data_IF_292254925453
#
_entry.id   IF_292254925453
#
_cell.length_a   1.000
_cell.length_b   1.000
_cell.length_c   1.000
_cell.angle_alpha   90.00
_cell.angle_beta   90.00
_cell.angle_gamma   90.00
#
_symmetry.space_group_name_H-M   'P 1'
#
loop_
_entity.id
_entity.type
_entity.pdbx_description
1 polymer ?
#
# COMPACT_ATOMS: atom_id res chain seq x y z
N UNK A 1 -16.18 11.92 -1.00
CA UNK A 1 -15.38 11.92 -0.11
C UNK A 1 -13.95 10.74 -0.75
N UNK A 2 -14.05 10.33 -1.92
CA UNK A 2 -12.86 9.69 -2.86
C UNK A 2 -11.85 10.70 -3.33
N UNK A 3 -13.12 11.47 -4.23
CA UNK A 3 -12.78 12.75 -5.10
C UNK A 3 -12.03 13.56 -4.22
N UNK A 4 -12.44 14.24 -2.72
CA UNK A 4 -11.36 15.18 -2.26
C UNK A 4 -10.23 14.18 -1.82
N UNK A 5 -10.61 13.10 -0.52
CA UNK A 5 -9.03 12.33 -0.54
C UNK A 5 -8.14 12.60 -1.42
N UNK A 6 -8.91 11.81 -3.16
CA UNK A 6 -7.46 11.79 -3.68
C UNK A 6 -7.02 13.44 -4.22
N UNK A 7 -7.66 14.28 -3.77
CA UNK A 7 -6.97 15.71 -4.30
C UNK A 7 -5.96 16.32 -3.50
N UNK A 8 -5.76 15.87 -2.40
CA UNK A 8 -4.94 15.77 -1.29
C UNK A 8 -3.35 15.02 -1.53
N UNK A 9 -3.50 13.99 -2.35
CA UNK A 9 -2.90 12.82 -2.61
C UNK A 9 -2.09 13.65 -3.78
N UNK A 10 -3.15 14.20 -4.63
CA UNK A 10 -2.53 14.81 -5.84
C UNK A 10 -1.81 16.45 -5.74
N UNK A 11 -2.22 17.53 -5.04
CA UNK A 11 -1.77 18.14 -4.25
C UNK A 11 -0.19 18.03 -3.62
N UNK A 12 0.10 17.22 -2.80
CA UNK A 12 1.24 16.63 -2.18
C UNK A 12 2.09 15.96 -3.33
N UNK A 13 1.79 15.31 -4.11
CA UNK A 13 2.41 14.52 -5.66
C UNK A 13 2.64 15.58 -6.65
N UNK A 14 2.13 16.89 -6.90
CA UNK A 14 2.63 17.73 -7.53
C UNK A 14 3.93 18.60 -6.98
N UNK A 15 4.05 18.40 -5.53
CA UNK A 15 5.20 19.24 -5.04
C UNK A 15 6.52 18.33 -4.70
N UNK A 16 6.41 17.04 -4.85
CA UNK A 16 7.33 16.04 -4.66
C UNK A 16 7.70 15.12 -5.53
N UNK A 17 8.61 14.15 -5.77
CA UNK A 17 8.88 12.68 -6.22
C UNK A 17 8.73 11.66 -5.07
N UNK A 18 8.44 10.31 -4.72
CA UNK A 18 8.62 9.73 -3.56
C UNK A 18 9.70 8.49 -4.61
N UNK A 19 10.90 8.58 -3.61
CA UNK A 19 11.99 7.90 -4.02
C UNK A 19 12.66 7.33 -2.17
N UNK A 20 12.93 5.98 -2.58
CA UNK A 20 13.88 5.34 -1.46
C UNK A 20 14.79 6.81 -0.95
N UNK A 21 14.65 6.62 0.54
CA UNK A 21 15.05 7.55 1.48
C UNK A 21 15.11 9.33 1.57
N UNK A 22 13.73 8.97 0.90
CA UNK A 22 13.30 11.04 0.46
C UNK A 22 12.51 11.33 1.36
N UNK A 23 11.48 10.42 2.47
CA UNK A 23 10.78 10.80 3.70
C UNK A 23 10.87 12.12 4.50
N UNK A 24 12.01 12.68 4.62
CA UNK A 24 11.87 14.34 4.91
C UNK A 24 11.58 14.92 4.53
N UNK A 25 12.47 14.96 2.74
CA UNK A 25 11.31 15.88 1.64
C UNK A 25 9.91 15.81 2.21
N UNK A 26 9.57 14.46 1.59
CA UNK A 26 8.06 14.37 1.41
C UNK A 26 7.26 14.62 2.71
N UNK A 27 7.63 14.38 3.85
CA UNK A 27 6.76 14.74 4.83
C UNK A 27 7.02 16.14 5.46
N UNK A 28 8.06 16.80 4.92
CA UNK A 28 7.99 18.08 4.86
C UNK A 28 7.14 19.15 3.87
N UNK A 29 7.39 18.61 2.70
CA UNK A 29 6.03 18.67 1.75
C UNK A 29 5.01 18.66 1.94
N UNK A 30 4.71 17.38 2.95
CA UNK A 30 3.28 16.77 3.02
C UNK A 30 2.89 18.12 4.47
N UNK A 31 3.80 18.26 5.23
CA UNK A 31 3.04 19.00 6.45
C UNK A 31 2.03 20.05 6.06
N UNK A 32 2.03 20.70 4.89
CA UNK A 32 0.99 22.18 4.87
C UNK A 32 -0.70 21.08 4.66
N UNK A 33 -0.39 20.12 4.18
CA UNK A 33 -2.10 19.33 4.16
C UNK A 33 -2.26 18.86 4.82
N UNK A 34 -1.43 17.96 6.14
CA UNK A 34 -2.08 17.33 7.38
C UNK A 34 -2.72 18.41 8.15
N UNK A 35 -4.12 17.58 8.50
CA UNK A 35 -5.08 18.33 9.26
C UNK A 35 -4.39 18.96 10.74
N UNK A 36 -3.59 18.23 11.08
CA UNK A 36 -2.60 19.02 12.35
C UNK A 36 -1.34 18.71 12.03
N UNK A 37 -0.73 20.10 12.55
CA UNK A 37 0.77 20.71 12.24
C UNK A 37 1.62 19.09 13.72
N UNK A 38 1.29 18.33 13.27
CA UNK A 38 2.46 16.98 14.41
C UNK A 38 3.54 17.26 14.11
N UNK A 39 4.47 17.61 14.73
CA UNK A 39 6.10 17.44 14.54
C UNK A 39 5.99 15.79 14.39
N UNK A 40 5.67 15.42 13.32
CA UNK A 40 5.78 13.94 12.39
C UNK A 40 6.80 12.84 13.23
N UNK A 41 6.54 12.41 14.10
CA UNK A 41 7.53 10.99 15.07
C UNK A 41 7.05 9.93 13.94
N UNK A 42 8.13 9.26 13.23
CA UNK A 42 8.15 8.32 11.98
C UNK A 42 7.63 7.22 12.74
N UNK A 43 6.33 7.18 12.22
CA UNK A 43 5.53 5.55 12.43
C UNK A 43 7.17 4.41 11.61
N UNK A 44 6.87 4.95 9.95
CA UNK A 44 7.18 3.68 9.42
C UNK A 44 8.89 4.64 8.81
N UNK A 45 9.39 4.07 8.35
CA UNK A 45 11.04 4.18 7.47
C UNK A 45 10.64 4.60 6.33
N UNK A 46 9.60 4.88 6.09
CA UNK A 46 9.46 6.08 4.48
C UNK A 46 8.38 6.80 4.73
N UNK A 47 7.46 7.66 3.76
CA UNK A 47 6.82 8.18 3.82
C UNK A 47 5.69 7.61 3.64
N UNK A 48 4.61 8.05 4.71
CA UNK A 48 3.61 7.51 4.63
C UNK A 48 2.09 8.67 5.05
N UNK A 49 1.14 8.11 4.52
CA UNK A 49 -0.17 9.46 4.38
C UNK A 49 -1.14 8.50 4.67
N UNK A 50 -1.86 8.97 5.44
CA UNK A 50 -2.92 8.37 5.97
C UNK A 50 -4.54 9.09 5.73
N UNK A 51 -5.34 8.18 5.47
CA UNK A 51 -6.77 8.50 5.38
C UNK A 51 -7.63 8.04 5.99
N UNK A 52 -7.67 9.32 7.37
CA UNK A 52 -8.76 8.53 8.58
C UNK A 52 -10.44 8.63 7.73
N UNK A 53 -10.86 7.66 7.17
CA UNK A 53 -11.97 7.09 6.97
C UNK A 53 -13.00 6.29 7.81
N UNK A 54 -14.43 6.41 7.94
CA UNK A 54 -15.05 5.58 8.54
C UNK A 54 -15.56 4.51 8.15
N UNK A 55 -15.79 3.35 8.55
CA UNK A 55 -15.97 2.19 8.19
C UNK A 55 -17.43 2.43 6.75
N UNK A 56 -17.46 1.47 5.95
CA UNK A 56 -18.16 1.77 4.79
C UNK A 56 -18.22 2.83 3.95
N UNK A 57 -17.42 3.91 4.20
CA UNK A 57 -17.42 5.09 3.05
C UNK A 57 -16.50 4.44 2.09
N UNK A 58 -15.92 3.49 1.71
CA UNK A 58 -15.15 3.33 0.46
C UNK A 58 -13.85 3.18 0.47
N UNK A 59 -13.00 2.86 1.53
CA UNK A 59 -11.34 2.84 1.64
C UNK A 59 -11.15 2.11 0.70
N UNK A 60 -11.61 1.08 0.35
CA UNK A 60 -11.28 0.05 -0.91
C UNK A 60 -11.15 0.58 -2.02
N UNK A 61 -12.03 1.41 -2.22
CA UNK A 61 -12.33 1.81 -3.46
C UNK A 61 -11.80 3.45 -3.37
N UNK A 62 -11.24 4.14 -2.76
CA UNK A 62 -9.87 4.87 -2.51
C UNK A 62 -8.98 4.31 -3.01
N UNK A 63 -8.39 3.34 -2.22
CA UNK A 63 -7.29 2.22 -2.30
C UNK A 63 -7.00 2.34 -4.02
N UNK A 64 -8.16 1.70 -4.57
CA UNK A 64 -7.77 1.19 -5.96
C UNK A 64 -7.49 2.97 -6.90
N UNK A 65 -8.03 4.01 -6.43
CA UNK A 65 -8.22 5.30 -7.04
C UNK A 65 -6.93 5.78 -6.71
N UNK A 66 -6.57 5.19 -5.79
CA UNK A 66 -4.79 5.82 -5.07
C UNK A 66 -3.95 4.82 -5.93
N UNK A 67 -4.01 3.59 -6.20
CA UNK A 67 -3.41 3.07 -7.19
C UNK A 67 -3.34 3.78 -8.45
N UNK A 68 -4.27 3.85 -8.97
CA UNK A 68 -4.53 4.41 -10.20
C UNK A 68 -4.04 5.29 -10.68
N UNK A 69 -3.97 6.39 -9.47
CA UNK A 69 -3.64 7.85 -10.12
C UNK A 69 -1.94 7.81 -9.66
N UNK A 70 -1.66 7.09 -8.95
CA UNK A 70 0.20 7.02 -8.85
C UNK A 70 0.92 6.27 -10.06
N UNK A 71 0.00 5.37 -10.48
CA UNK A 71 0.50 4.23 -12.31
C UNK A 71 0.59 5.92 -13.20
N UNK A 72 -1.10 6.51 -13.26
CA UNK A 72 -0.95 7.21 -13.97
C UNK A 72 0.10 8.50 -14.33
N UNK A 73 0.16 9.00 -12.49
CA UNK A 73 1.35 10.78 -12.73
C UNK A 73 2.62 10.31 -12.50
N UNK A 74 2.64 8.89 -11.76
CA UNK A 74 3.96 8.86 -11.34
C UNK A 74 5.17 7.91 -12.35
N UNK A 75 4.11 6.64 -13.01
CA UNK A 75 4.82 5.73 -13.86
C UNK A 75 4.71 4.21 -12.73
N UNK A 76 3.97 4.73 -11.76
CA UNK A 76 4.41 3.57 -10.46
C UNK A 76 3.62 1.99 -11.06
N UNK A 77 4.32 0.85 -11.10
CA UNK A 77 3.71 -0.30 -11.83
C UNK A 77 3.52 -1.50 -10.42
N UNK A 78 4.34 -1.14 -9.23
CA UNK A 78 4.51 -2.10 -7.96
C UNK A 78 3.78 -1.48 -6.95
N UNK A 79 2.85 -2.59 -6.76
CA UNK A 79 1.62 -2.20 -5.57
C UNK A 79 1.32 -3.05 -4.42
N UNK A 80 2.15 -3.13 -3.09
CA UNK A 80 2.18 -4.16 -2.02
C UNK A 80 0.22 -3.92 -1.47
N UNK A 81 -0.41 -4.53 -1.59
CA UNK A 81 -1.57 -4.00 -0.90
C UNK A 81 -1.08 -5.22 0.70
N UNK A 82 -1.77 -4.95 1.73
CA UNK A 82 -1.72 -5.55 3.42
C UNK A 82 -3.05 -5.10 3.73
N UNK A 83 -3.14 -6.50 4.09
CA UNK A 83 -4.89 -7.18 4.80
C UNK A 83 -4.55 -7.36 6.35
N UNK A 84 -5.11 -6.95 7.38
CA UNK A 84 -4.84 -7.19 9.15
C UNK A 84 -5.65 -8.19 8.74
N UNK A 85 -5.82 -9.70 8.24
CA UNK A 85 -6.46 -10.67 8.39
C UNK A 85 -6.94 -11.60 7.51
N UNK A 86 -7.32 -12.82 7.28
CA UNK A 86 -7.49 -13.51 6.66
C UNK A 86 -9.19 -13.50 5.69
N UNK A 87 -9.95 -12.83 6.59
CA UNK A 87 -11.40 -12.16 6.13
C UNK A 87 -11.05 -11.07 5.07
N UNK A 88 -10.23 -10.35 5.61
CA UNK A 88 -10.09 -8.45 4.40
C UNK A 88 -9.20 -9.26 3.54
N UNK A 89 -8.18 -10.19 3.79
CA UNK A 89 -7.27 -10.54 2.52
C UNK A 89 -7.93 -11.69 1.17
N UNK A 90 -8.67 -12.58 1.56
CA UNK A 90 -9.86 -13.55 0.97
C UNK A 90 -10.78 -11.98 0.54
N UNK A 91 -11.23 -10.95 0.77
CA UNK A 91 -11.64 -10.10 0.52
C UNK A 91 -11.23 -9.18 -1.18
N UNK A 92 -9.78 -8.91 -0.70
CA UNK A 92 -9.33 -8.44 -1.40
C UNK A 92 -8.78 -8.63 -2.49
N UNK A 93 -8.87 -9.88 -2.46
CA UNK A 93 -8.31 -10.94 -3.46
C UNK A 93 -9.73 -11.20 -4.60
N UNK A 94 -10.45 -11.30 -3.50
CA UNK A 94 -12.34 -11.27 -4.78
C UNK A 94 -12.27 -10.39 -5.52
N UNK A 95 -11.90 -8.93 -4.70
CA UNK A 95 -12.26 -7.56 -5.14
C UNK A 95 -11.38 -7.46 -6.56
N UNK A 96 -9.91 -7.43 -6.31
CA UNK A 96 -9.24 -7.48 -7.46
C UNK A 96 -8.84 -8.19 -8.90
N UNK A 97 -10.40 -9.27 -8.65
CA UNK A 97 -10.66 -10.06 -9.99
C UNK A 97 -11.51 -9.34 -11.16
N UNK A 98 -11.13 -8.55 -12.36
CA UNK A 98 -11.67 -7.67 -13.34
C UNK A 98 -13.46 -8.09 -13.06
N UNK A 99 -13.85 -9.33 -12.82
CA UNK A 99 -14.75 -9.91 -13.11
C UNK A 99 -15.59 -9.98 -11.86
N UNK A 100 -15.04 -9.13 -11.13
CA UNK A 100 -16.25 -9.37 -9.58
C UNK A 100 -16.94 -7.89 -9.07
N UNK A 101 -18.19 -8.33 -9.16
CA UNK A 101 -18.95 -7.17 -8.93
C UNK A 101 -18.78 -5.67 -7.99
N UNK A 102 -17.82 -5.81 -7.03
CA UNK A 102 -16.96 -4.78 -6.33
C UNK A 102 -15.66 -4.46 -6.71
N UNK A 103 -15.47 -4.90 -7.97
CA UNK A 103 -13.86 -4.38 -8.55
C UNK A 103 -12.81 -3.44 -8.09
N UNK A 104 -12.24 -2.97 -7.32
CA UNK A 104 -11.16 -2.08 -7.12
C UNK A 104 -10.88 -0.70 -7.74
N UNK A 105 -11.20 -1.62 -9.14
CA UNK A 105 -10.80 -0.41 -10.38
C UNK A 105 -11.79 -0.17 -11.07
N UNK A 106 -13.44 -0.57 -10.52
CA UNK A 106 -14.00 -0.82 -11.58
C UNK A 106 -14.23 0.68 -12.03
N UNK A 107 -14.34 0.72 -13.44
CA UNK A 107 -14.69 2.24 -14.10
C UNK A 107 -12.81 2.92 -14.39
N UNK A 108 -12.22 2.08 -14.22
CA UNK A 108 -10.60 2.35 -14.65
C UNK A 108 -10.23 1.59 -16.01
N UNK A 109 -11.23 0.30 -15.95
CA UNK A 109 -10.43 -0.72 -16.71
C UNK A 109 -9.73 -0.77 -17.91
N UNK A 110 -10.64 0.29 -18.73
CA UNK A 110 -9.77 1.01 -20.38
C UNK A 110 -8.70 1.20 -20.38
N UNK A 111 -8.07 2.22 -18.94
CA UNK A 111 -7.07 2.97 -18.89
C UNK A 111 -6.06 1.90 -18.11
N UNK A 112 -6.29 0.97 -17.35
CA UNK A 112 -5.20 0.63 -16.17
C UNK A 112 -4.88 -0.69 -17.00
N UNK A 113 -5.56 -1.62 -18.05
CA UNK A 113 -5.48 -3.14 -18.23
C UNK A 113 -5.67 -3.75 -17.57
N UNK A 114 -5.18 -4.78 -16.99
CA UNK A 114 -5.88 -6.08 -16.21
C UNK A 114 -4.20 -5.68 -15.65
N UNK A 115 -4.05 -5.36 -14.57
CA UNK A 115 -3.37 -5.75 -13.16
C UNK A 115 -3.01 -6.97 -12.60
N UNK A 116 -1.38 -7.50 -13.10
CA UNK A 116 -1.17 -8.87 -12.44
C UNK A 116 -1.63 -8.87 -11.06
N UNK A 117 -1.68 -9.96 -10.61
CA UNK A 117 -1.73 -10.27 -8.92
C UNK A 117 -1.23 -11.29 -8.49
N UNK A 118 -0.19 -11.10 -7.58
CA UNK A 118 0.13 -11.65 -6.84
C UNK A 118 -0.13 -12.39 -5.29
N UNK A 119 -0.23 -13.40 -5.06
CA UNK A 119 -0.80 -13.49 -3.62
C UNK A 119 0.19 -14.45 -2.84
N UNK A 120 -0.39 -14.72 -1.92
CA UNK A 120 0.08 -15.78 -0.76
C UNK A 120 0.23 -17.48 -1.17
N UNK A 121 -0.04 -17.89 -2.73
CA UNK A 121 -0.38 -19.16 -2.86
C UNK A 121 0.16 -18.78 -4.53
N UNK A 122 0.14 -17.12 -5.15
CA UNK A 122 1.55 -17.65 -6.24
C UNK A 122 2.35 -16.72 -6.50
N UNK A 123 2.87 -16.14 -5.30
CA UNK A 123 4.26 -14.98 -5.66
C UNK A 123 5.13 -16.01 -5.98
N UNK A 124 5.78 -17.20 -5.77
CA UNK A 124 6.48 -18.06 -5.83
C UNK A 124 6.42 -17.95 -7.78
N UNK A 125 5.19 -17.64 -8.47
CA UNK A 125 5.74 -17.57 -9.71
C UNK A 125 5.97 -16.01 -10.38
N UNK A 126 6.64 -15.67 -9.33
CA UNK A 126 6.96 -14.06 -10.42
C UNK A 126 8.09 -14.16 -10.80
N UNK A 127 8.60 -13.17 -12.14
CA UNK A 127 9.46 -13.80 -13.17
C UNK A 127 10.78 -12.86 -12.78
N UNK A 128 11.65 -13.74 -12.42
CA UNK A 128 12.83 -13.08 -11.59
C UNK A 128 13.99 -13.20 -12.90
N UNK A 129 14.73 -12.39 -13.25
CA UNK A 129 15.99 -13.08 -14.02
C UNK A 129 17.22 -12.62 -13.14
N UNK A 130 17.97 -13.28 -12.93
CA UNK A 130 19.06 -13.39 -12.47
C UNK A 130 20.35 -12.87 -13.66
N UNK A 131 21.38 -12.16 -13.58
CA UNK A 131 22.77 -11.90 -14.36
C UNK A 131 23.93 -11.82 -13.72
N UNK A 132 24.11 -12.67 -13.93
CA UNK A 132 26.37 -12.60 -12.92
C UNK A 132 25.85 -12.33 -11.49
N UNK A 133 25.09 -12.56 -10.57
CA UNK A 133 24.91 -12.33 -9.34
C UNK A 133 23.67 -11.12 -9.28
N UNK A 134 23.70 -10.66 -9.80
CA UNK A 134 22.66 -9.50 -9.36
C UNK A 134 21.01 -9.83 -9.72
N UNK A 135 19.73 -9.77 -9.17
CA UNK A 135 18.81 -9.81 -9.10
C UNK A 135 18.28 -8.61 -9.99
N UNK A 136 17.68 -9.06 -11.43
CA UNK A 136 17.66 -8.25 -12.28
C UNK A 136 15.65 -8.26 -12.58
N UNK A 137 14.90 -7.55 -11.99
CA UNK A 137 13.08 -7.41 -12.05
C UNK A 137 13.21 -6.74 -13.14
N UNK A 138 12.28 -7.85 -13.98
CA UNK A 138 12.06 -7.18 -15.29
C UNK A 138 11.18 -5.79 -15.43
N UNK A 139 11.26 -4.96 -16.15
CA UNK A 139 10.60 -3.88 -15.91
C UNK A 139 9.36 -4.09 -17.12
N UNK A 140 8.07 -4.69 -16.42
CA UNK A 140 6.97 -4.77 -16.67
C UNK A 140 6.31 -3.78 -17.03
N UNK A 141 5.44 -3.31 -18.32
CA UNK A 141 4.45 -2.67 -18.53
C UNK A 141 3.38 -2.83 -17.88
N UNK A 142 2.96 -3.45 -16.83
CA UNK A 142 1.34 -3.54 -16.21
C UNK A 142 1.57 -3.70 -14.89
N UNK A 143 0.74 -2.97 -14.30
CA UNK A 143 0.48 -3.06 -12.68
C UNK A 143 0.52 -4.00 -12.75
N UNK A 144 1.72 -4.18 -10.82
CA UNK A 144 1.58 -5.42 -10.20
C UNK A 144 0.99 -5.04 -8.54
N UNK A 145 0.23 -6.20 -8.43
CA UNK A 145 -0.53 -5.78 -7.66
C UNK A 145 -0.14 -6.87 -6.58
N UNK A 146 0.76 -7.12 -5.31
CA UNK A 146 1.02 -8.40 -4.37
C UNK A 146 -0.03 -8.12 -3.07
N UNK A 147 -1.02 -8.84 -2.78
CA UNK A 147 -2.13 -8.96 -1.92
C UNK A 147 -1.00 -10.02 -0.57
N UNK A 148 -1.31 -9.60 0.28
CA UNK A 148 -0.61 -10.43 1.37
C UNK A 148 -1.58 -9.97 3.00
N UNK A 149 -1.56 -11.08 4.07
CA UNK A 149 -1.85 -11.05 4.67
C UNK A 149 -0.85 -10.53 6.23
N UNK A 150 -0.88 -10.21 6.89
CA UNK A 150 0.30 -9.60 7.57
C UNK A 150 1.16 -10.90 8.46
N UNK A 151 -0.25 -12.09 9.10
CA UNK A 151 0.39 -13.30 9.50
C UNK A 151 0.93 -13.82 8.76
N UNK A 152 1.52 -13.74 7.46
CA UNK A 152 2.32 -14.81 5.98
C UNK A 152 3.29 -13.80 6.83
N UNK A 153 3.63 -12.54 6.76
CA UNK A 153 4.74 -11.76 6.16
C UNK A 153 5.48 -11.49 7.67
N UNK A 154 4.71 -11.90 9.19
CA UNK A 154 5.11 -11.50 10.26
C UNK A 154 4.88 -13.14 11.35
N UNK A 155 5.03 -13.48 11.77
CA UNK A 155 5.22 -14.66 12.52
C UNK A 155 5.35 -14.37 14.17
N UNK A 156 4.77 -13.79 14.99
CA UNK A 156 4.99 -13.79 16.44
C UNK A 156 5.31 -14.77 17.08
N UNK A 157 5.36 -16.10 16.99
CA UNK A 157 4.99 -17.14 17.83
C UNK A 157 7.13 -17.41 17.28
N UNK A 158 7.70 -17.55 16.39
CA UNK A 158 8.99 -17.70 16.55
C UNK A 158 9.64 -16.72 15.82
N UNK A 159 10.70 -16.49 16.92
CA UNK A 159 11.97 -15.40 16.17
C UNK A 159 12.80 -15.89 14.92
N UNK A 160 12.33 -17.05 14.26
CA UNK A 160 13.46 -17.74 13.37
C UNK A 160 12.58 -17.17 12.31
N UNK A 161 12.69 -16.43 11.04
CA UNK A 161 12.65 -16.38 9.93
C UNK A 161 11.43 -16.43 9.40
N UNK A 162 10.81 -15.43 8.96
CA UNK A 162 8.88 -15.23 7.94
C UNK A 162 9.22 -15.98 7.00
N UNK A 163 7.81 -16.84 6.58
CA UNK A 163 8.09 -17.88 5.58
C UNK A 163 7.94 -16.50 4.24
N UNK A 164 7.87 -15.55 4.50
CA UNK A 164 7.73 -14.33 3.39
C UNK A 164 9.85 -13.83 3.43
N UNK A 165 10.26 -14.27 3.84
CA UNK A 165 12.03 -13.86 4.24
C UNK A 165 13.02 -15.47 3.81
N UNK A 166 12.43 -16.42 3.84
CA UNK A 166 12.79 -17.78 3.55
C UNK A 166 13.31 -17.87 2.22
N UNK A 167 14.18 -18.06 1.66
CA UNK A 167 15.27 -18.21 0.13
C UNK A 167 14.43 -19.58 -0.54
N UNK A 168 13.45 -18.36 -1.58
CA UNK A 168 12.91 -19.48 -2.48
C UNK A 168 14.09 -20.39 -3.56
N UNK A 169 13.94 -21.13 -4.13
CA UNK A 169 15.01 -22.04 -5.04
C UNK A 169 14.51 -21.27 -6.60
N UNK A 170 13.12 -21.47 -6.76
CA UNK A 170 12.25 -20.66 -7.34
C UNK A 170 12.63 -18.91 -7.86
N UNK A 171 12.96 -18.72 -7.19
CA UNK A 171 13.14 -17.31 -6.83
C UNK A 171 14.36 -16.45 -7.10
N UNK A 172 15.29 -17.89 -6.46
CA UNK A 172 16.70 -17.69 -6.32
C UNK A 172 17.01 -16.54 -5.06
N UNK A 173 16.12 -15.82 -4.15
CA UNK A 173 15.91 -14.71 -3.30
C UNK A 173 15.08 -15.28 -2.78
N UNK A 174 14.58 -14.42 -1.24
CA UNK A 174 13.54 -14.37 -0.36
C UNK A 174 12.53 -13.54 -1.59
N UNK A 175 11.54 -13.41 -1.43
CA UNK A 175 10.19 -12.35 -1.80
C UNK A 175 10.11 -11.34 -1.45
N UNK A 176 10.75 -11.00 0.06
CA UNK A 176 11.05 -9.84 0.77
C UNK A 176 11.59 -9.09 0.13
N UNK A 177 13.26 -10.04 -0.22
CA UNK A 177 14.37 -9.01 -0.75
C UNK A 177 13.98 -8.65 -2.05
N UNK A 178 13.27 -9.51 -3.19
CA UNK A 178 12.62 -9.29 -4.34
C UNK A 178 12.15 -7.80 -4.43
N UNK A 179 10.87 -7.64 -3.55
CA UNK A 179 10.00 -6.42 -2.79
C UNK A 179 11.17 -5.21 -2.78
N UNK A 180 12.06 -5.48 -2.08
CA UNK A 180 12.83 -4.62 -1.93
C UNK A 180 13.98 -3.97 -2.62
N UNK A 181 13.52 -4.30 -3.74
CA UNK A 181 14.01 -3.60 -4.56
C UNK A 181 13.99 -2.80 -5.49
N UNK A 182 12.34 -3.38 -5.84
CA UNK A 182 11.75 -2.09 -6.98
C UNK A 182 11.70 -0.85 -6.67
N UNK A 183 12.23 0.01 -7.29
CA UNK A 183 12.64 1.16 -7.04
C UNK A 183 10.87 2.48 -7.02
N UNK A 184 9.73 1.80 -7.01
CA UNK A 184 8.59 2.48 -7.50
C UNK A 184 7.68 1.64 -6.46
N UNK A 185 7.87 1.00 -5.52
CA UNK A 185 7.09 0.41 -4.53
C UNK A 185 6.30 0.87 -3.91
N UNK A 186 5.39 0.60 -3.59
CA UNK A 186 3.95 1.46 -3.15
C UNK A 186 3.42 0.88 -2.00
N UNK A 187 2.96 0.34 -1.01
CA UNK A 187 2.38 -0.27 0.06
C UNK A 187 1.32 -0.04 0.13
N UNK A 188 0.21 -0.53 0.62
CA UNK A 188 -1.53 0.22 0.66
C UNK A 188 -1.57 -0.86 1.98
N UNK A 189 -2.20 0.00 3.20
CA UNK A 189 -2.20 -0.52 4.78
C UNK A 189 -3.96 -0.92 5.01
N UNK A 190 -4.10 -1.61 4.32
CA UNK A 190 -5.90 -1.51 5.32
C UNK A 190 -5.78 -1.61 6.85
N UNK A 191 -7.07 -1.20 7.20
CA UNK A 191 -6.92 -1.26 8.44
C UNK A 191 -5.36 -0.76 9.78
N UNK A 192 -4.74 0.47 8.90
CA UNK A 192 -3.15 0.51 9.14
C UNK A 192 -3.22 0.68 11.03
N UNK A 193 -3.71 1.14 11.15
CA UNK A 193 -3.75 1.09 13.03
C UNK A 193 -3.02 -0.46 13.50
N UNK A 194 -3.26 -1.44 12.60
CA UNK A 194 -2.82 -2.78 13.33
C UNK A 194 -1.29 -3.21 13.12
N UNK A 195 -0.93 -2.48 11.94
CA UNK A 195 0.51 -2.32 12.06
C UNK A 195 1.56 -1.89 12.58
N UNK A 196 1.40 -1.06 13.39
CA UNK A 196 2.44 -0.30 14.63
C UNK A 196 3.15 -0.42 15.87
N UNK A 197 2.68 -2.49 15.79
CA UNK A 197 3.56 -2.94 16.49
C UNK A 197 5.29 -2.84 15.70
N UNK A 198 5.78 -3.00 16.82
CA UNK A 198 7.45 -3.22 16.51
C UNK A 198 7.60 -4.11 15.45
N UNK A 199 7.31 -5.48 15.84
CA UNK A 199 7.93 -6.44 14.90
C UNK A 199 6.89 -6.40 13.39
N UNK A 200 5.75 -5.99 13.33
CA UNK A 200 5.22 -5.36 11.87
C UNK A 200 5.80 -4.29 11.33
N UNK A 201 5.69 -3.23 11.66
CA UNK A 201 6.48 -2.29 11.68
C UNK A 201 8.17 -2.68 10.88
N UNK A 202 8.64 -3.45 11.57
CA UNK A 202 10.33 -3.82 11.09
C UNK A 202 9.88 -4.28 9.56
N UNK A 203 9.01 -5.75 9.72
CA UNK A 203 8.60 -6.33 8.80
C UNK A 203 8.37 -5.66 7.45
N UNK A 204 7.55 -4.51 7.63
CA UNK A 204 7.06 -3.42 6.56
C UNK A 204 8.33 -2.63 6.31
N UNK A 205 8.98 -2.30 7.15
CA UNK A 205 10.33 -1.04 6.50
C UNK A 205 11.29 -1.82 5.75
N UNK A 206 11.25 -3.25 5.97
CA UNK A 206 12.43 -4.37 5.53
C UNK A 206 12.02 -4.09 3.91
N UNK A 207 10.97 -3.76 3.21
CA UNK A 207 10.73 -3.90 2.49
C UNK A 207 11.01 -2.49 1.36
N UNK A 208 11.39 -1.25 2.01
CA UNK A 208 11.87 -0.17 1.32
C UNK A 208 10.96 0.31 0.52
N UNK A 209 9.33 0.65 0.57
CA UNK A 209 8.53 1.43 -0.53
C UNK A 209 9.13 2.31 -0.14
N UNK A 210 8.89 3.22 -1.40
CA UNK A 210 9.12 4.61 -1.74
C UNK A 210 7.58 5.58 -1.06
N UNK A 211 6.79 5.00 -0.82
CA UNK A 211 5.65 5.60 -0.30
C UNK A 211 4.48 4.59 0.30
N UNK A 212 3.87 4.66 1.84
CA UNK A 212 2.83 4.36 2.19
C UNK A 212 1.60 5.20 2.32
N UNK A 213 0.64 4.49 1.87
CA UNK A 213 -1.38 4.79 1.85
C UNK A 213 -1.69 3.87 3.04
N UNK A 214 -2.18 4.44 3.96
CA UNK A 214 -2.54 4.17 5.44
C UNK A 214 -4.28 4.70 5.05
N UNK A 215 -4.96 3.38 5.25
CA UNK A 215 -6.30 3.51 5.38
C UNK A 215 -7.10 3.01 6.63
N UNK A 216 -7.63 4.29 7.39
CA UNK A 216 -8.18 3.11 8.92
C UNK A 216 -8.85 4.00 8.82
N UNK A 217 -10.25 3.67 10.25
CA UNK A 217 -11.00 4.50 10.52
C UNK A 217 -10.86 5.09 12.37
N UNK A 218 -9.52 4.90 12.56
CA UNK A 218 -8.86 4.98 14.13
C UNK A 218 -7.36 5.09 14.00
N UNK A 219 -6.66 6.39 13.04
CA UNK A 219 -5.31 6.54 13.09
C UNK A 219 -4.56 6.68 14.09
N UNK A 220 -3.59 6.33 14.04
CA UNK A 220 -2.85 6.31 15.46
C UNK A 220 -2.52 7.50 15.37
N UNK A 221 -1.93 7.65 16.31
CA UNK A 221 -0.68 9.50 16.81
C UNK A 221 0.01 9.43 15.93
N UNK A 222 0.97 8.84 15.93
CA UNK A 222 1.97 8.96 14.38
C UNK A 222 1.76 8.72 12.91
N UNK A 223 0.24 8.90 12.90
CA UNK A 223 -0.12 8.34 11.49
C UNK A 223 -0.35 10.16 11.13
N UNK A 224 0.98 10.59 10.00
CA UNK A 224 0.45 11.63 9.14
C UNK A 224 -0.98 11.67 8.09
N UNK A 225 -1.90 12.04 8.61
CA UNK A 225 -3.72 11.87 8.63
C UNK A 225 -3.77 13.37 7.50
N UNK A 226 -3.69 13.10 6.60
CA UNK A 226 -3.86 14.13 5.12
C UNK A 226 -5.41 14.13 4.85
N UNK A 227 -6.06 13.28 5.64
CA UNK A 227 -7.41 13.60 4.54
C UNK A 227 -8.44 12.99 5.85
N UNK A 228 -9.32 13.53 6.63
CA UNK A 228 -10.12 12.26 7.24
C UNK A 228 -11.70 13.09 7.01
N UNK A 229 -12.64 11.82 7.34
CA UNK A 229 -14.06 11.45 6.97
C UNK A 229 -14.31 10.63 7.49
N UNK A 230 -15.47 11.48 8.94
CA UNK A 230 -16.27 10.69 10.16
C UNK A 230 -17.03 10.34 9.70
N UNK A 231 -18.18 9.45 10.96
CA UNK A 231 -19.36 9.03 10.53
C UNK A 231 -20.26 9.57 10.14
N UNK A 232 -20.05 10.98 11.66
CA UNK A 232 -21.10 12.45 11.67
C UNK A 232 -21.11 12.97 9.80
N UNK A 233 -20.04 13.28 9.43
CA UNK A 233 -19.94 13.98 8.51
C UNK A 233 -20.50 12.67 7.19
N UNK A 234 -20.55 11.47 7.49
CA UNK A 234 -20.72 10.60 6.24
C UNK A 234 -22.54 10.17 6.92
N UNK A 235 -22.93 10.65 7.70
CA UNK A 235 -24.27 11.01 7.84
C UNK A 235 -25.25 11.82 7.46
N UNK A 236 -24.57 13.06 7.65
CA UNK A 236 -24.50 14.25 7.10
C UNK A 236 -25.12 14.56 5.43
N UNK A 237 -24.07 13.86 4.88
CA UNK A 237 -23.83 14.18 3.54
C UNK A 237 -24.38 12.63 2.72
N UNK A 238 -25.27 11.86 3.72
CA UNK A 238 -25.99 10.83 3.23
C UNK A 238 -25.28 9.77 2.39
N UNK A 239 -23.70 9.68 3.08
CA UNK A 239 -22.98 8.27 2.46
C UNK A 239 -23.15 6.85 3.20
N UNK A 240 -23.78 7.27 4.69
CA UNK A 240 -24.46 6.52 5.29
C UNK A 240 -25.41 6.29 6.23
N UNK A 241 -26.14 4.92 5.66
CA UNK A 241 -27.59 4.42 6.19
C UNK A 241 -28.06 4.35 7.48
#
# INVERSE_FOLDING_TARGET
PQEEALSYLDAISSHCDYKKDSKDIVEAAASEYCEKQRKVKAGFDFPSFCYAMATGIGKTRLMGASIYYLYKTKGYKHFFILAPGNTIYEKLRKESNPNHPKYIFKGLEAEMGKPKVYDGENYDTYPIKYDQMSLIVEKTSDIQLFIFNIGKIFNSKTDTQFNFHKFKETLGASFADVLAQFDDLVICMDEAHRYYAPASMKAINYLKPVLGLEFTATPKSTSNVIYAYDLARGAVEGYLK
#
